data_IF_562372864399
#
_entry.id   IF_562372864399
#
_cell.length_a   1.000
_cell.length_b   1.000
_cell.length_c   1.000
_cell.angle_alpha   90.00
_cell.angle_beta   90.00
_cell.angle_gamma   90.00
#
_symmetry.space_group_name_H-M   'P 1'
#
loop_
_entity.id
_entity.type
_entity.pdbx_description
1 polymer ?
#
# COMPACT_ATOMS: atom_id res chain seq x y z
N UNK A 1 27.13 3.61 -21.36
CA UNK A 1 26.26 3.47 -20.90
C UNK A 1 25.58 4.39 -20.27
N UNK A 2 24.58 4.71 -20.68
CA UNK A 2 23.99 5.91 -20.64
C UNK A 2 22.52 5.67 -19.99
N UNK A 3 22.61 6.73 -18.71
CA UNK A 3 21.51 5.58 -17.59
C UNK A 3 20.76 6.54 -17.82
N UNK A 4 19.33 6.25 -18.39
CA UNK A 4 18.44 6.30 -18.26
C UNK A 4 17.63 7.33 -17.96
N UNK A 5 17.98 8.60 -18.07
CA UNK A 5 17.17 10.01 -17.35
C UNK A 5 15.71 10.09 -17.26
N UNK A 6 15.04 8.88 -17.77
CA UNK A 6 13.75 8.95 -17.46
C UNK A 6 13.62 8.13 -15.98
N UNK A 7 14.01 7.66 -14.83
CA UNK A 7 13.83 6.95 -13.95
C UNK A 7 13.66 8.04 -13.52
N UNK A 8 13.82 9.14 -13.21
CA UNK A 8 13.65 10.64 -12.18
C UNK A 8 12.68 11.58 -12.81
N UNK A 9 12.02 11.07 -13.96
CA UNK A 9 10.72 11.93 -14.16
C UNK A 9 9.73 11.94 -13.24
N UNK A 10 8.98 13.26 -13.30
CA UNK A 10 7.83 13.23 -12.37
C UNK A 10 6.36 12.23 -13.25
N UNK A 11 5.79 12.03 -12.70
CA UNK A 11 4.79 10.83 -13.52
C UNK A 11 4.05 11.79 -14.06
N UNK A 12 3.30 11.47 -15.48
CA UNK A 12 2.52 11.99 -16.14
C UNK A 12 0.99 11.99 -15.59
N UNK A 13 0.27 12.72 -16.03
CA UNK A 13 -1.30 12.80 -15.34
C UNK A 13 -2.08 11.14 -15.46
N UNK A 14 -1.94 10.43 -16.04
CA UNK A 14 -2.46 9.28 -15.95
C UNK A 14 -1.49 8.16 -15.08
N UNK A 15 -0.61 8.57 -14.80
CA UNK A 15 0.34 7.85 -14.22
C UNK A 15 0.40 7.99 -12.70
N UNK A 16 0.16 9.74 -12.16
CA UNK A 16 -0.29 10.17 -11.01
C UNK A 16 -1.61 9.98 -10.56
N UNK A 17 -2.82 9.86 -11.56
CA UNK A 17 -4.00 9.18 -10.88
C UNK A 17 -4.21 7.31 -10.89
N UNK A 18 -3.02 6.69 -11.29
CA UNK A 18 -3.24 5.25 -10.97
C UNK A 18 -2.23 5.39 -9.84
N UNK A 19 -1.11 5.85 -9.84
CA UNK A 19 -0.38 6.13 -8.30
C UNK A 19 -1.58 6.49 -7.27
N UNK A 20 -2.60 7.41 -7.31
CA UNK A 20 -3.51 7.75 -6.07
C UNK A 20 -4.44 6.72 -5.55
N UNK A 21 -5.21 5.63 -6.62
CA UNK A 21 -5.33 4.77 -6.61
C UNK A 21 -4.92 3.87 -5.84
N UNK A 22 -3.30 3.64 -6.11
CA UNK A 22 -2.22 2.50 -5.42
C UNK A 22 -2.68 2.93 -4.01
N UNK A 23 -2.12 4.51 -3.63
CA UNK A 23 -1.96 4.80 -2.14
C UNK A 23 -3.16 4.57 -1.26
N UNK A 24 -4.53 4.83 -1.75
CA UNK A 24 -5.64 4.67 -1.66
C UNK A 24 -5.63 3.14 -1.29
N UNK A 25 -5.29 2.33 -2.02
CA UNK A 25 -5.61 0.59 -1.58
C UNK A 25 -4.82 0.28 -0.61
N UNK A 26 -3.15 1.11 -0.59
CA UNK A 26 -2.68 0.47 0.35
C UNK A 26 -2.76 1.35 1.92
N UNK A 27 -3.46 2.19 1.54
CA UNK A 27 -3.76 3.12 3.43
C UNK A 27 -4.83 2.02 3.57
N UNK A 28 -6.04 1.76 2.72
CA UNK A 28 -6.88 1.05 3.02
C UNK A 28 -6.62 -0.26 3.73
N UNK A 29 -5.69 -1.11 2.99
CA UNK A 29 -5.14 -2.64 3.64
C UNK A 29 -4.52 -2.32 4.50
N UNK A 30 -3.43 -1.17 4.62
CA UNK A 30 -3.38 -0.64 6.54
C UNK A 30 -4.05 -0.36 7.51
N UNK A 31 -5.10 -0.13 7.18
CA UNK A 31 -5.82 0.22 8.20
C UNK A 31 -6.45 -1.04 8.32
N UNK A 32 -7.12 -1.78 7.36
CA UNK A 32 -7.64 -3.35 7.91
C UNK A 32 -7.03 -4.48 8.63
N UNK A 33 -5.78 -4.23 8.32
CA UNK A 33 -4.76 -5.27 9.06
C UNK A 33 -4.29 -4.42 10.39
N UNK A 34 -4.35 -3.08 10.39
CA UNK A 34 -3.86 -2.92 11.76
C UNK A 34 -2.68 -2.49 11.73
N UNK A 35 -2.03 -2.15 10.59
CA UNK A 35 -0.59 -2.10 10.31
C UNK A 35 -0.24 -0.39 10.46
N UNK A 36 1.16 -0.22 11.63
CA UNK A 36 1.99 0.98 11.78
C UNK A 36 2.21 1.25 10.29
N UNK A 37 2.09 2.75 9.99
CA UNK A 37 2.24 3.46 8.99
C UNK A 37 4.10 2.81 8.52
N UNK A 38 4.79 2.65 8.98
CA UNK A 38 6.18 2.56 8.87
C UNK A 38 6.48 1.24 8.26
N UNK A 39 5.57 0.02 8.49
CA UNK A 39 5.66 -1.32 7.87
C UNK A 39 5.09 -0.85 7.10
N UNK A 40 3.93 0.02 5.84
CA UNK A 40 3.80 0.46 4.74
C UNK A 40 4.71 0.78 4.07
N UNK A 41 5.39 2.04 4.27
CA UNK A 41 6.43 2.38 4.18
C UNK A 41 7.84 1.88 3.88
N UNK A 42 8.04 1.03 4.63
CA UNK A 42 9.41 0.16 4.83
C UNK A 42 8.90 -1.17 3.17
N UNK A 43 7.56 -1.72 2.79
CA UNK A 43 7.08 -2.20 1.88
C UNK A 43 7.49 -1.65 0.92
N UNK A 44 7.31 -0.12 0.60
CA UNK A 44 7.11 1.09 -0.35
C UNK A 44 8.62 1.28 -0.98
N UNK A 45 9.66 0.98 0.17
CA UNK A 45 11.27 1.12 0.19
C UNK A 45 11.24 2.38 0.13
N UNK A 46 10.75 3.55 0.45
CA UNK A 46 10.36 4.70 1.36
C UNK A 46 10.64 5.27 2.73
N UNK A 47 10.99 5.55 3.48
CA UNK A 47 10.36 6.69 4.55
C UNK A 47 9.19 6.45 4.55
N UNK A 48 8.73 6.61 6.31
CA UNK A 48 7.60 6.47 6.48
C UNK A 48 7.03 8.11 6.70
N UNK A 49 7.47 8.91 6.68
CA UNK A 49 7.87 10.54 6.41
C UNK A 49 6.97 10.90 5.09
N UNK A 50 7.57 10.10 4.00
CA UNK A 50 7.63 10.33 2.45
C UNK A 50 5.90 9.56 2.60
N UNK A 51 5.86 8.60 2.57
CA UNK A 51 4.57 7.61 2.42
C UNK A 51 3.03 8.41 3.44
N UNK A 52 3.54 8.77 4.36
CA UNK A 52 2.81 9.69 5.24
C UNK A 52 2.22 10.94 4.18
N UNK A 53 3.10 11.82 4.04
CA UNK A 53 2.98 12.65 2.68
C UNK A 53 2.11 11.94 1.75
N UNK A 54 2.40 11.29 1.19
CA UNK A 54 1.48 10.78 0.42
C UNK A 54 -0.11 10.25 0.65
N UNK A 55 -0.56 10.04 1.91
CA UNK A 55 -1.60 9.89 2.39
C UNK A 55 -1.87 11.34 2.54
N UNK A 56 -1.56 12.22 2.98
CA UNK A 56 -1.96 13.52 3.34
C UNK A 56 -2.56 14.24 1.97
N UNK A 57 -1.61 14.27 1.23
CA UNK A 57 -1.95 15.00 -0.09
C UNK A 57 -2.73 14.81 -1.17
N UNK A 58 -3.16 12.55 -0.86
CA UNK A 58 -4.81 12.39 -1.70
C UNK A 58 -5.67 12.62 -0.45
N UNK A 59 -5.80 12.77 0.73
CA UNK A 59 -6.98 13.29 1.25
C UNK A 59 -6.87 14.74 1.62
N UNK A 60 -6.08 15.44 0.44
CA UNK A 60 -6.78 16.57 0.32
C UNK A 60 -5.67 18.20 0.78
N UNK A 61 -4.72 17.37 1.86
CA UNK A 61 -4.20 17.88 2.98
C UNK A 61 -2.89 18.50 2.47
N UNK A 62 -2.11 19.50 1.85
CA UNK A 62 -1.14 20.36 1.26
C UNK A 62 -0.25 19.34 0.62
N UNK A 63 0.76 20.07 -0.03
CA UNK A 63 1.75 20.05 -1.13
C UNK A 63 2.64 18.90 -0.63
N UNK A 64 3.52 17.99 -1.33
CA UNK A 64 4.37 17.26 -0.77
C UNK A 64 5.19 16.62 -2.61
N UNK A 65 6.36 16.27 -1.67
CA UNK A 65 7.51 15.91 -3.07
C UNK A 65 6.89 15.01 -4.20
N UNK A 66 6.72 15.53 -5.40
CA UNK A 66 5.86 14.33 -6.55
C UNK A 66 6.63 13.43 -6.25
N UNK A 67 5.82 12.15 -6.70
CA UNK A 67 6.47 10.54 -6.42
C UNK A 67 7.36 10.54 -7.75
N UNK A 68 8.56 9.96 -8.07
CA UNK A 68 9.15 9.50 -8.68
C UNK A 68 8.68 8.12 -9.67
N UNK A 69 8.65 8.19 -11.21
CA UNK A 69 8.16 7.12 -12.26
C UNK A 69 9.32 5.70 -11.17
N UNK A 70 10.16 5.78 -10.84
CA UNK A 70 10.81 4.29 -10.15
C UNK A 70 9.98 4.05 -9.00
N UNK A 71 9.16 4.99 -8.24
CA UNK A 71 8.80 4.90 -6.99
C UNK A 71 7.13 4.23 -7.26
N UNK A 72 6.59 4.72 -8.88
CA UNK A 72 5.76 3.91 -8.74
C UNK A 72 5.11 2.58 -9.82
N UNK A 73 6.77 2.52 -10.27
CA UNK A 73 6.74 1.18 -10.80
C UNK A 73 7.11 -0.10 -9.63
N UNK A 74 7.89 0.39 -8.92
CA UNK A 74 7.51 -0.43 -7.53
C UNK A 74 7.05 -0.55 -6.84
N UNK A 75 6.29 0.33 -6.51
CA UNK A 75 4.73 -0.31 -5.87
C UNK A 75 4.00 -0.78 -6.46
N UNK A 76 3.65 -0.61 -7.82
CA UNK A 76 2.64 -1.48 -8.84
C UNK A 76 3.28 -2.54 -8.87
N UNK A 77 4.44 -2.74 -8.85
CA UNK A 77 5.13 -4.43 -8.76
C UNK A 77 4.31 -5.52 -7.39
N UNK A 78 4.36 -4.23 -6.26
CA UNK A 78 4.30 -5.03 -4.75
C UNK A 78 2.70 -4.98 -4.06
N UNK A 79 2.07 -3.67 -4.88
CA UNK A 79 1.13 -4.33 -4.99
C UNK A 79 -0.16 -5.47 -4.35
N UNK A 80 0.13 -6.37 -6.32
CA UNK A 80 -0.58 -7.55 -6.01
C UNK A 80 -0.18 -8.60 -4.70
N UNK A 81 1.39 -8.34 -4.32
CA UNK A 81 1.56 -9.45 -3.35
C UNK A 81 1.33 -9.23 -2.43
N UNK A 82 0.98 -7.76 -2.02
CA UNK A 82 0.58 -7.10 -0.54
C UNK A 82 -1.32 -7.42 -0.15
N UNK A 83 -1.73 -7.72 -1.43
CA UNK A 83 -3.68 -8.12 -2.04
C UNK A 83 -3.08 -9.64 -1.41
N UNK A 84 -2.38 -10.06 -1.86
CA UNK A 84 -2.42 -11.82 -1.50
C UNK A 84 -2.28 -12.01 -0.14
N UNK A 85 -1.15 -10.90 0.37
CA UNK A 85 -0.96 -11.18 2.23
C UNK A 85 -2.20 -11.02 2.25
N UNK A 86 -2.79 -10.07 2.37
CA UNK A 86 -4.39 -9.36 3.04
C UNK A 86 -5.65 -10.43 2.84
N UNK A 87 -5.34 -11.22 1.60
CA UNK A 87 -6.38 -11.93 1.56
C UNK A 87 -6.24 -13.69 2.09
N UNK A 88 -5.48 -13.85 2.38
CA UNK A 88 -4.96 -14.95 3.02
C UNK A 88 -4.75 -15.25 4.87
N UNK A 89 -4.47 -13.85 5.22
CA UNK A 89 -4.71 -13.27 6.44
C UNK A 89 -6.40 -13.24 6.83
N UNK A 90 -6.88 -12.54 6.07
CA UNK A 90 -8.60 -13.03 5.91
C UNK A 90 -9.26 -13.89 5.76
N UNK A 91 -8.60 -15.11 5.23
CA UNK A 91 -9.22 -16.49 5.17
C UNK A 91 -8.87 -17.44 6.49
N UNK A 92 -7.54 -16.58 7.26
CA UNK A 92 -7.15 -17.70 8.03
C UNK A 92 -7.72 -17.24 9.44
N UNK A 93 -8.40 -15.72 9.11
CA UNK A 93 -9.33 -15.44 10.33
C UNK A 93 -10.72 -15.69 10.42
N UNK A 94 -11.13 -16.35 9.19
CA UNK A 94 -12.38 -17.13 8.92
C UNK A 94 -12.35 -18.31 9.31
N UNK A 95 -11.33 -18.95 9.16
CA UNK A 95 -11.19 -20.55 9.59
C UNK A 95 -11.18 -20.31 11.46
N UNK A 96 -10.35 -19.68 11.91
CA UNK A 96 -10.43 -19.59 13.39
C UNK A 96 -11.89 -19.05 13.66
N UNK A 97 -12.60 -18.20 13.17
CA UNK A 97 -13.70 -17.91 13.47
C UNK A 97 -15.13 -18.49 13.34
N UNK A 98 -14.63 -19.63 12.78
CA UNK A 98 -15.62 -21.30 12.43
C UNK A 98 -15.17 -21.74 13.01
N UNK A 99 -13.74 -22.31 13.76
CA UNK A 99 -13.13 -22.91 14.90
C UNK A 99 -13.85 -22.37 16.15
N UNK A 100 -13.98 -21.25 16.18
CA UNK A 100 -14.61 -21.15 17.83
C UNK A 100 -15.96 -21.05 18.00
N UNK A 101 -17.16 -20.91 17.09
CA UNK A 101 -18.04 -21.12 16.93
C UNK A 101 -18.91 -22.47 16.86
N UNK A 102 -17.67 -23.28 15.74
CA UNK A 102 -18.05 -24.57 16.44
C UNK A 102 -17.70 -25.13 18.03
N UNK A 103 -16.48 -24.84 18.51
CA UNK A 103 -16.58 -25.35 20.04
C UNK A 103 -17.15 -24.53 21.34
N UNK A 104 -17.93 -23.10 20.56
CA UNK A 104 -19.08 -22.82 21.02
C UNK A 104 -20.37 -23.78 21.24
N UNK A 105 -20.51 -24.30 20.61
CA UNK A 105 -22.12 -25.09 20.26
C UNK A 105 -21.86 -26.30 21.18
N UNK A 106 -20.20 -26.74 20.77
CA UNK A 106 -20.04 -28.14 21.70
C UNK A 106 -19.73 -28.03 23.47
N UNK A 107 -20.02 -26.74 23.65
CA UNK A 107 -20.06 -26.31 24.89
C UNK A 107 -21.78 -25.99 25.63
#
# INVERSE_FOLDING_TARGET
>A
MMYDICAMAPLNDAQRKEFEKLIDQLERIRTELNWPQEKIASLCGVQQSTYARWVLKIKGKTGGSEPTELIFLGLKAKTPELIAELEASRKMLDKLLKEIESLRKER
#
